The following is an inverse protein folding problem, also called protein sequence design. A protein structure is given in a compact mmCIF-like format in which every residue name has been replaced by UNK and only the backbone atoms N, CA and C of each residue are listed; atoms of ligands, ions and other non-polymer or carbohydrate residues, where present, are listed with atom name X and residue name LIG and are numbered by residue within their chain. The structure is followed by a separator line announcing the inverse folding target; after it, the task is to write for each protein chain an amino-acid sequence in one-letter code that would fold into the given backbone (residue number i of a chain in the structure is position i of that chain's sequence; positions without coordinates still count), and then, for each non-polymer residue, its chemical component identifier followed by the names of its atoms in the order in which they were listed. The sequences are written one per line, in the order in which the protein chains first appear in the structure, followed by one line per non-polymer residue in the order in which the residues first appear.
data_IF_602902968660
#
_entry.id   IF_602902968660
#
_cell.length_a   1.000
_cell.length_b   1.000
_cell.length_c   1.000
_cell.angle_alpha   90.00
_cell.angle_beta   90.00
_cell.angle_gamma   90.00
#
_symmetry.space_group_name_H-M   'P 1'
#
loop_
_entity.id
_entity.type
_entity.pdbx_description
1 polymer ?
#
# COMPACT_ATOMS: atom_id res chain seq x y z
N UNK A 1 18.83 -19.86 -2.69
CA UNK A 1 19.74 -18.46 -2.85
C UNK A 1 19.12 -16.93 -3.39
N UNK A 2 17.92 -17.41 -4.04
CA UNK A 2 16.97 -16.63 -4.41
C UNK A 2 16.45 -15.59 -3.35
N UNK A 3 15.96 -16.33 -2.53
CA UNK A 3 15.15 -15.98 -1.77
C UNK A 3 15.41 -15.06 -0.81
N UNK A 4 16.76 -15.23 -0.39
CA UNK A 4 17.45 -14.12 0.33
C UNK A 4 17.92 -13.04 0.26
N UNK A 5 17.83 -12.73 -1.54
CA UNK A 5 18.04 -11.49 -1.85
C UNK A 5 16.69 -10.51 -2.04
N UNK A 6 15.53 -11.07 -1.95
CA UNK A 6 14.31 -10.69 -1.82
C UNK A 6 14.11 -9.98 -0.14
N UNK A 7 14.58 -10.98 0.63
CA UNK A 7 14.35 -10.48 2.19
C UNK A 7 15.34 -9.61 2.53
N UNK A 8 16.32 -9.34 1.60
CA UNK A 8 17.15 -8.17 1.93
C UNK A 8 16.64 -7.34 1.35
N UNK A 9 16.26 -6.90 0.31
CA UNK A 9 15.62 -5.94 -0.12
C UNK A 9 14.28 -5.58 0.73
N UNK A 10 13.38 -6.12 0.98
CA UNK A 10 12.43 -6.14 1.67
C UNK A 10 12.58 -5.40 3.22
N UNK A 11 13.78 -5.72 3.79
CA UNK A 11 14.03 -5.45 4.97
C UNK A 11 15.16 -4.67 5.13
N UNK A 12 15.74 -3.93 3.75
CA UNK A 12 16.03 -3.01 3.85
C UNK A 12 15.33 -1.41 4.04
N UNK A 13 14.41 -2.27 2.36
CA UNK A 13 12.93 -1.04 2.44
C UNK A 13 12.20 -0.61 3.66
N UNK A 14 12.27 -1.75 4.08
CA UNK A 14 11.68 -1.89 5.75
C UNK A 14 12.19 -1.23 6.83
N UNK A 15 13.71 -0.91 7.39
CA UNK A 15 14.09 -0.46 7.95
C UNK A 15 14.39 1.11 7.42
N UNK A 16 14.54 1.42 6.17
CA UNK A 16 14.03 2.82 5.81
C UNK A 16 12.72 3.28 6.06
N UNK A 17 11.63 3.12 6.13
CA UNK A 17 10.20 2.95 6.43
C UNK A 17 10.07 3.46 8.07
N UNK A 18 11.10 3.08 8.63
CA UNK A 18 11.28 2.78 10.31
C UNK A 18 12.05 3.61 10.85
N UNK A 19 12.58 4.96 10.54
CA UNK A 19 13.55 5.73 10.21
C UNK A 19 12.50 6.93 10.94
N UNK A 20 12.67 7.16 12.16
CA UNK A 20 11.63 7.94 12.72
C UNK A 20 11.90 9.39 12.03
N UNK A 21 10.75 10.20 11.83
CA UNK A 21 10.66 11.41 11.23
C UNK A 21 11.10 12.17 12.38
N UNK A 22 11.10 11.69 13.38
CA UNK A 22 12.27 12.85 14.31
C UNK A 22 13.74 13.21 14.26
N UNK A 23 14.34 12.09 13.53
CA UNK A 23 16.09 12.15 12.77
C UNK A 23 16.23 13.34 12.55
N UNK A 24 15.45 12.99 11.09
CA UNK A 24 15.36 14.29 10.06
C UNK A 24 15.32 15.94 10.87
N UNK A 25 14.21 15.90 11.37
CA UNK A 25 13.74 17.36 12.17
C UNK A 25 15.17 17.74 13.07
N UNK A 26 16.04 16.76 13.70
CA UNK A 26 17.02 17.52 14.64
C UNK A 26 18.27 17.27 13.51
N UNK A 27 18.57 16.69 12.08
CA UNK A 27 19.70 17.04 11.22
C UNK A 27 19.13 18.95 11.00
N UNK A 28 17.97 18.92 10.97
CA UNK A 28 18.08 20.10 10.15
C UNK A 28 17.95 21.37 11.46
N UNK A 29 18.00 20.97 12.44
CA UNK A 29 18.11 22.19 13.45
C UNK A 29 19.08 23.03 14.04
N UNK A 30 20.39 21.71 13.73
CA UNK A 30 22.10 22.07 13.85
C UNK A 30 22.27 22.78 12.82
N UNK A 31 22.11 23.01 11.76
CA UNK A 31 22.58 23.81 10.32
C UNK A 31 22.35 25.31 10.77
N UNK A 32 21.23 25.62 11.83
CA UNK A 32 20.81 27.21 12.17
C UNK A 32 21.81 27.54 13.05
N UNK A 33 22.82 26.49 14.19
CA UNK A 33 23.65 26.91 14.80
C UNK A 33 25.05 27.29 13.85
N UNK A 34 25.44 27.55 13.10
CA UNK A 34 26.45 28.44 12.54
C UNK A 34 26.64 29.85 12.65
N UNK A 35 27.07 30.58 13.89
CA UNK A 35 27.96 31.34 13.97
C UNK A 35 27.85 32.21 13.26
N UNK A 36 27.85 33.58 13.10
CA UNK A 36 28.04 34.34 11.85
C UNK A 36 29.52 34.46 12.53
N UNK A 37 30.72 34.14 11.36
CA UNK A 37 32.18 34.81 11.29
C UNK A 37 32.32 35.91 10.82
N UNK A 38 31.90 37.12 12.29
CA UNK A 38 32.39 38.01 11.47
C UNK A 38 33.91 38.04 10.88
N UNK A 39 33.56 38.42 9.26
CA UNK A 39 35.20 38.48 8.16
C UNK A 39 35.26 40.18 8.60
N UNK A 40 36.39 40.26 9.22
CA UNK A 40 37.18 41.45 8.66
C UNK A 40 37.62 41.73 7.51
N UNK A 41 37.24 42.81 7.26
CA UNK A 41 37.22 43.62 5.88
C UNK A 41 38.78 43.16 4.86
N UNK A 42 38.31 42.28 3.97
CA UNK A 42 39.46 42.58 2.55
C UNK A 42 38.61 42.12 1.46
N UNK A 43 37.78 43.03 0.91
CA UNK A 43 36.92 42.22 -0.26
C UNK A 43 38.13 42.79 -2.07
N UNK A 44 37.94 41.73 -2.68
CA UNK A 44 38.20 41.63 -3.78
C UNK A 44 36.76 41.56 -4.25
N UNK A 45 36.34 42.50 -5.29
CA UNK A 45 35.31 42.44 -6.14
C UNK A 45 35.02 41.22 -6.72
N UNK A 46 34.25 39.94 -6.67
CA UNK A 46 34.13 39.01 -7.43
C UNK A 46 32.27 39.20 -7.75
N UNK A 47 31.83 39.63 -8.90
CA UNK A 47 31.11 39.25 -9.24
C UNK A 47 29.88 38.39 -8.67
N UNK A 48 28.64 39.07 -8.63
CA UNK A 48 27.36 38.16 -8.34
C UNK A 48 26.67 37.06 -9.14
N UNK A 49 27.84 36.17 -9.05
CA UNK A 49 26.92 34.84 -9.29
C UNK A 49 26.97 33.57 -7.88
N UNK A 50 26.64 34.50 -7.40
CA UNK A 50 26.70 33.50 -5.95
C UNK A 50 25.04 33.41 -5.68
N UNK A 51 24.22 32.17 -6.28
CA UNK A 51 23.95 31.74 -5.92
C UNK A 51 22.49 31.14 -6.94
N UNK A 52 22.68 30.29 -7.47
CA UNK A 52 22.55 29.94 -8.69
C UNK A 52 21.84 28.29 -7.92
N UNK A 53 20.60 28.39 -8.08
CA UNK A 53 20.15 26.31 -7.01
C UNK A 53 21.01 25.66 -8.06
N UNK A 54 20.67 25.92 -9.22
CA UNK A 54 21.01 25.03 -10.24
C UNK A 54 22.55 24.55 -10.03
N UNK A 55 23.46 25.52 -10.30
CA UNK A 55 24.82 25.22 -9.77
C UNK A 55 25.65 24.61 -8.46
N UNK A 56 24.55 24.98 -7.20
CA UNK A 56 24.77 24.06 -6.62
C UNK A 56 24.15 22.81 -6.40
N UNK A 57 23.17 22.01 -7.06
CA UNK A 57 22.83 20.91 -7.57
C UNK A 57 23.83 20.28 -8.58
N UNK A 58 24.53 21.02 -9.50
CA UNK A 58 25.35 20.30 -10.67
C UNK A 58 26.51 20.27 -9.71
N UNK A 59 26.84 21.03 -8.51
CA UNK A 59 28.47 20.34 -7.73
C UNK A 59 27.94 19.71 -6.86
N UNK A 60 26.59 19.12 -6.03
CA UNK A 60 26.72 18.14 -5.07
C UNK A 60 26.21 16.91 -6.20
N UNK A 61 25.99 16.97 -7.50
CA UNK A 61 25.42 15.97 -8.31
C UNK A 61 27.02 14.99 -8.76
N UNK A 62 28.19 16.10 -8.72
CA UNK A 62 29.54 15.49 -9.22
C UNK A 62 30.41 15.05 -8.15
N UNK A 63 29.45 15.29 -6.91
CA UNK A 63 29.98 14.07 -6.04
C UNK A 63 29.91 13.09 -5.32
N UNK A 64 28.60 12.78 -6.39
CA UNK A 64 28.31 11.10 -6.79
C UNK A 64 28.77 10.39 -7.21
N UNK A 65 30.19 8.96 -7.21
CA UNK A 65 30.71 8.20 -7.98
C UNK A 65 30.25 7.68 -9.06
N UNK A 66 30.30 7.85 -10.32
CA UNK A 66 29.08 7.17 -11.23
C UNK A 66 28.60 8.01 -12.25
N UNK A 67 27.77 9.74 -11.37
CA UNK A 67 27.69 11.11 -12.22
C UNK A 67 28.27 11.34 -12.68
N UNK A 68 28.27 11.44 -13.96
CA UNK A 68 29.30 11.63 -15.14
C UNK A 68 27.58 12.43 -16.20
N UNK A 69 27.94 13.74 -15.57
CA UNK A 69 26.66 14.48 -16.49
C UNK A 69 25.86 15.59 -15.85
N UNK A 70 26.70 17.03 -16.03
CA UNK A 70 25.85 18.00 -15.68
C UNK A 70 24.40 18.05 -15.30
N UNK A 71 24.04 19.05 -16.12
CA UNK A 71 21.99 18.96 -15.95
C UNK A 71 21.52 18.05 -15.72
N UNK A 72 21.92 17.10 -16.86
CA UNK A 72 21.38 15.57 -17.14
C UNK A 72 21.14 14.55 -16.08
N UNK A 73 22.48 14.65 -15.63
CA UNK A 73 22.73 14.00 -14.17
C UNK A 73 21.42 14.67 -12.98
N UNK A 74 21.56 15.83 -12.47
CA UNK A 74 20.84 16.52 -11.54
C UNK A 74 19.02 16.03 -11.88
N UNK A 75 18.72 16.15 -13.50
CA UNK A 75 17.30 16.15 -13.60
C UNK A 75 17.03 14.27 -13.21
N UNK A 76 17.65 13.02 -13.91
CA UNK A 76 17.88 11.82 -13.24
C UNK A 76 18.03 12.13 -11.62
N UNK A 77 18.66 11.98 -11.36
CA UNK A 77 18.27 12.27 -9.44
C UNK A 77 17.01 13.06 -9.16
N UNK A 78 16.47 13.86 -9.46
CA UNK A 78 14.99 14.67 -9.26
C UNK A 78 13.98 13.38 -9.58
N UNK A 79 14.21 13.15 -10.88
CA UNK A 79 13.41 11.60 -11.33
C UNK A 79 13.34 10.87 -10.18
N UNK A 80 14.74 9.96 -10.13
CA UNK A 80 14.64 8.69 -9.50
C UNK A 80 14.00 9.31 -8.06
N UNK A 81 14.66 10.14 -7.58
CA UNK A 81 13.50 10.36 -6.19
C UNK A 81 11.99 10.70 -6.11
N UNK A 82 11.60 11.32 -7.48
CA UNK A 82 10.07 11.35 -7.63
C UNK A 82 9.46 10.01 -7.70
N UNK A 83 10.66 9.10 -8.20
CA UNK A 83 9.47 7.53 -8.44
C UNK A 83 10.12 7.07 -6.85
N UNK A 84 10.84 7.09 -6.80
CA UNK A 84 10.60 6.48 -4.95
C UNK A 84 9.77 7.04 -3.86
N UNK A 85 9.49 8.02 -4.04
CA UNK A 85 8.59 8.93 -3.01
C UNK A 85 7.27 8.32 -3.72
N UNK A 86 7.18 7.62 -4.78
CA UNK A 86 5.83 7.53 -4.99
C UNK A 86 5.61 5.93 -4.86
N UNK A 87 6.92 5.28 -4.57
CA UNK A 87 6.49 3.95 -4.56
C UNK A 87 5.81 3.31 -3.18
N UNK A 88 5.33 4.12 -2.11
CA UNK A 88 4.55 3.87 -1.13
C UNK A 88 3.58 4.19 -1.38
N UNK A 89 3.02 4.89 -2.07
CA UNK A 89 1.70 5.37 -2.49
C UNK A 89 1.05 4.42 -3.64
N UNK A 90 1.73 3.80 -4.86
CA UNK A 90 1.56 2.72 -5.42
C UNK A 90 1.29 1.49 -4.92
N UNK A 91 2.19 1.08 -3.86
CA UNK A 91 2.00 -0.09 -2.96
C UNK A 91 0.73 0.23 -2.10
N UNK A 92 0.67 1.22 -1.53
CA UNK A 92 -0.81 1.18 -0.85
C UNK A 92 -2.17 0.67 -1.94
N UNK A 93 -1.93 1.55 -3.44
CA UNK A 93 -2.88 1.77 -4.26
C UNK A 93 -3.11 0.71 -5.11
N UNK A 94 -1.97 -0.39 -5.17
CA UNK A 94 -2.02 -1.56 -5.88
C UNK A 94 -1.95 -2.87 -5.20
N UNK A 95 -2.24 -2.78 -3.83
CA UNK A 95 -1.85 -4.13 -3.11
C UNK A 95 -2.62 -4.52 -2.21
N UNK A 96 -3.16 -5.65 -1.58
CA UNK A 96 -3.70 -5.99 -0.31
C UNK A 96 -3.64 -5.32 0.94
N UNK A 97 -2.38 -4.25 1.07
CA UNK A 97 -2.30 -3.84 2.05
C UNK A 97 -3.62 -2.83 2.89
N UNK A 98 -4.15 -2.38 1.84
CA UNK A 98 -5.48 -1.45 2.60
C UNK A 98 -6.53 -2.18 3.14
N UNK A 99 -6.67 -3.82 2.90
CA UNK A 99 -7.62 -4.29 3.50
C UNK A 99 -6.84 -4.82 4.59
N UNK A 100 -6.02 -5.03 4.73
CA UNK A 100 -5.42 -5.57 6.20
C UNK A 100 -5.59 -4.42 6.97
N UNK A 101 -4.51 -3.24 6.75
CA UNK A 101 -4.44 -2.11 7.70
C UNK A 101 -5.66 -1.54 8.26
N UNK A 102 -6.80 -1.27 7.55
CA UNK A 102 -8.11 -1.19 7.81
C UNK A 102 -8.91 -2.00 8.51
N UNK A 103 -8.67 -3.64 8.33
CA UNK A 103 -9.28 -4.78 9.41
C UNK A 103 -8.82 -4.72 10.70
N UNK A 104 -7.20 -4.88 10.75
CA UNK A 104 -6.15 -4.55 11.72
C UNK A 104 -6.67 -3.36 12.84
N UNK A 105 -7.20 -2.22 11.72
CA UNK A 105 -7.06 -0.97 12.94
C UNK A 105 -8.90 -1.30 13.47
N UNK A 106 -9.74 -2.00 12.78
CA UNK A 106 -11.11 -2.08 13.08
C UNK A 106 -11.05 -2.91 14.39
N UNK A 107 -10.22 -4.17 14.34
CA UNK A 107 -9.99 -4.96 15.17
C UNK A 107 -9.11 -4.11 16.38
N UNK A 108 -8.54 -3.70 16.17
CA UNK A 108 -7.85 -2.67 17.57
C UNK A 108 -9.18 -1.70 17.99
N UNK A 109 -9.85 -1.13 17.65
CA UNK A 109 -11.15 -0.22 18.04
C UNK A 109 -11.97 -1.28 18.40
N UNK A 110 -12.04 -2.57 17.94
CA UNK A 110 -13.64 -3.50 18.52
C UNK A 110 -12.87 -3.92 20.02
N UNK A 111 -11.92 -4.17 19.85
CA UNK A 111 -11.07 -4.60 21.36
C UNK A 111 -11.37 -3.26 22.74
N UNK A 112 -11.23 -1.89 22.31
CA UNK A 112 -11.71 -1.17 22.86
C UNK A 112 -10.53 -0.59 23.84
N UNK A 113 -9.52 -0.83 23.11
CA UNK A 113 -7.86 -0.95 23.85
C UNK A 113 -7.73 0.40 22.92
N UNK A 114 -7.07 1.51 23.96
CA UNK A 114 -6.93 3.15 23.39
C UNK A 114 -5.27 3.19 22.81
N UNK A 115 -4.22 1.99 23.07
CA UNK A 115 -3.34 2.28 22.80
C UNK A 115 -2.66 0.66 22.72
N UNK A 116 -2.90 -0.21 23.03
CA UNK A 116 -2.30 -1.67 22.44
C UNK A 116 -3.41 -2.59 21.47
N UNK A 117 -2.86 -2.85 20.50
CA UNK A 117 -1.60 -3.03 20.38
C UNK A 117 -0.97 -1.37 19.81
N UNK A 118 0.06 -1.48 19.97
CA UNK A 118 0.77 0.40 18.84
C UNK A 118 0.17 0.19 17.89
N UNK A 119 -0.04 1.19 17.03
CA UNK A 119 -0.56 1.39 15.16
C UNK A 119 0.95 0.69 14.02
N UNK A 120 2.08 0.91 14.85
CA UNK A 120 3.32 1.09 14.06
C UNK A 120 3.41 -0.72 13.84
N UNK A 121 2.83 -1.60 15.12
CA UNK A 121 2.64 -2.61 15.24
C UNK A 121 1.95 -3.52 14.19
N UNK A 122 0.29 -2.85 14.06
CA UNK A 122 -0.82 -3.46 13.14
C UNK A 122 0.47 -2.65 11.76
N UNK A 123 0.59 -1.68 11.15
CA UNK A 123 1.50 -1.44 10.38
C UNK A 123 2.77 -2.49 9.49
N UNK A 124 3.27 -2.43 10.44
CA UNK A 124 4.04 -3.37 10.06
C UNK A 124 3.63 -5.04 9.94
N UNK A 125 2.51 -5.72 10.59
CA UNK A 125 2.32 -6.98 10.52
C UNK A 125 1.27 -6.97 8.99
N UNK A 126 0.56 -5.87 8.89
CA UNK A 126 0.12 -5.56 7.40
C UNK A 126 1.28 -5.32 6.39
N UNK A 127 2.46 -4.88 6.43
CA UNK A 127 2.98 -4.69 5.83
C UNK A 127 3.71 -6.12 5.29
N UNK A 128 3.74 -6.72 6.31
CA UNK A 128 4.44 -8.43 6.13
C UNK A 128 3.55 -9.01 5.60
N UNK A 129 2.81 -9.05 6.09
CA UNK A 129 1.50 -10.01 5.35
C UNK A 129 0.71 -9.74 3.97
N UNK A 130 1.50 -8.39 3.54
CA UNK A 130 1.12 -8.20 1.91
C UNK A 130 1.94 -8.66 1.41
N UNK A 131 3.21 -8.39 1.82
CA UNK A 131 4.43 -9.04 1.07
C UNK A 131 4.37 -10.79 0.98
N UNK A 132 3.68 -11.46 2.04
CA UNK A 132 3.48 -12.84 1.77
C UNK A 132 2.60 -13.07 0.84
N UNK A 133 1.69 -12.35 0.04
CA UNK A 133 0.38 -12.64 -0.12
C UNK A 133 0.53 -12.09 -1.79
N UNK A 134 1.70 -10.78 -1.80
CA UNK A 134 1.92 -10.70 -3.47
C UNK A 134 3.30 -11.38 -4.19
N UNK A 135 4.09 -11.89 -2.77
CA UNK A 135 5.19 -12.66 -3.32
C UNK A 135 4.93 -13.77 -4.60
N UNK A 136 3.80 -14.53 -4.77
CA UNK A 136 3.95 -15.24 -6.31
C UNK A 136 3.86 -13.75 -7.54
N UNK A 137 2.89 -12.40 -7.41
CA UNK A 137 2.36 -11.69 -8.29
C UNK A 137 3.72 -10.74 -8.45
N UNK A 138 4.55 -10.65 -7.10
CA UNK A 138 6.26 -10.14 -7.56
C UNK A 138 7.35 -11.12 -8.20
N UNK A 139 7.23 -12.45 -8.18
CA UNK A 139 8.04 -13.63 -8.54
C UNK A 139 7.55 -13.76 -10.05
N UNK A 140 6.42 -13.74 -10.83
CA UNK A 140 5.60 -13.48 -11.90
C UNK A 140 6.11 -12.12 -12.30
N UNK A 141 6.24 -11.10 -12.32
CA UNK A 141 7.22 -9.56 -12.41
C UNK A 141 8.17 -9.67 -12.62
N UNK A 142 9.18 -10.40 -11.87
CA UNK A 142 10.30 -10.78 -12.20
C UNK A 142 10.80 -11.65 -13.27
N UNK A 143 10.28 -13.03 -13.20
CA UNK A 143 10.23 -14.17 -14.29
C UNK A 143 9.40 -13.38 -15.48
N UNK A 144 8.81 -12.73 -15.73
CA UNK A 144 7.93 -11.96 -17.00
C UNK A 144 8.09 -10.87 -17.78
N UNK A 145 9.14 -9.96 -16.94
CA UNK A 145 9.58 -8.38 -17.27
C UNK A 145 11.14 -8.62 -17.07
N UNK A 146 11.47 -8.55 -15.73
CA UNK A 146 13.31 -8.11 -15.54
C UNK A 146 13.78 -9.49 -16.35
N UNK A 147 13.58 -10.63 -15.83
CA UNK A 147 14.43 -11.65 -16.51
C UNK A 147 14.64 -11.76 -18.05
N UNK A 148 13.55 -11.05 -19.19
CA UNK A 148 13.64 -11.17 -20.23
C UNK A 148 14.65 -9.89 -20.45
N UNK A 149 14.33 -8.85 -19.94
CA UNK A 149 14.88 -7.47 -19.94
C UNK A 149 16.42 -8.06 -19.86
N UNK A 150 16.72 -8.41 -18.43
CA UNK A 150 18.46 -8.92 -18.45
C UNK A 150 18.85 -9.60 -19.14
N UNK A 151 18.20 -10.99 -20.08
CA UNK A 151 18.44 -11.71 -21.02
C UNK A 151 19.02 -10.96 -22.11
N UNK A 152 18.55 -9.49 -22.52
CA UNK A 152 18.59 -8.62 -23.78
C UNK A 152 17.51 -9.20 -24.91
N UNK A 153 16.31 -10.31 -24.41
CA UNK A 153 15.21 -10.70 -24.91
C UNK A 153 14.22 -9.28 -25.45
N UNK A 154 14.40 -8.81 -24.36
CA UNK A 154 13.34 -7.45 -24.43
C UNK A 154 14.25 -6.15 -24.48
N UNK A 155 14.79 -5.22 -25.62
CA UNK A 155 15.49 -4.13 -25.59
C UNK A 155 14.63 -2.94 -25.23
N UNK A 156 14.03 -2.82 -25.31
CA UNK A 156 12.74 -1.35 -25.34
C UNK A 156 12.48 -1.44 -23.32
N UNK A 157 12.36 -0.59 -23.06
CA UNK A 157 11.99 -0.20 -21.37
C UNK A 157 10.59 -0.36 -21.56
N UNK A 158 9.79 0.16 -22.19
CA UNK A 158 8.27 0.23 -22.98
C UNK A 158 7.98 -1.01 -22.67
N UNK A 159 8.41 -2.14 -23.96
CA UNK A 159 7.76 -3.48 -23.57
C UNK A 159 7.89 -4.34 -22.02
N UNK A 160 9.37 -3.92 -21.50
CA UNK A 160 9.72 -3.93 -19.98
C UNK A 160 8.21 -3.77 -19.23
N UNK A 161 8.17 -2.90 -19.40
CA UNK A 161 6.96 -1.81 -18.45
C UNK A 161 5.29 -2.29 -18.79
N UNK A 162 5.15 -2.58 -19.84
CA UNK A 162 4.09 -3.26 -20.80
C UNK A 162 4.03 -4.98 -19.83
N UNK A 163 5.07 -5.44 -19.70
CA UNK A 163 4.82 -7.09 -19.35
C UNK A 163 4.95 -6.88 -17.79
N UNK A 164 5.65 -5.74 -16.94
CA UNK A 164 5.40 -5.99 -15.74
C UNK A 164 4.31 -5.53 -14.96
N UNK A 165 3.52 -4.73 -15.49
CA UNK A 165 2.11 -4.02 -15.07
C UNK A 165 0.79 -5.27 -15.23
N UNK A 166 1.43 -6.36 -16.25
CA UNK A 166 0.24 -7.30 -16.43
C UNK A 166 0.44 -8.00 -15.28
N UNK A 167 1.04 -9.31 -14.48
CA UNK A 167 1.05 -9.77 -13.35
C UNK A 167 0.00 -8.78 -12.46
N UNK A 168 0.39 -7.76 -12.26
CA UNK A 168 -0.33 -6.76 -10.97
C UNK A 168 -1.83 -6.40 -11.91
N UNK A 169 -2.24 -6.02 -12.68
CA UNK A 169 -3.44 -6.34 -13.71
C UNK A 169 -3.86 -7.26 -13.05
N UNK A 170 -3.82 -8.48 -13.58
CA UNK A 170 -4.45 -9.97 -13.18
C UNK A 170 -4.91 -10.10 -11.96
N UNK A 171 -3.72 -9.54 -10.80
CA UNK A 171 -3.53 -9.50 -8.98
C UNK A 171 -5.08 -8.69 -9.23
N UNK A 172 -5.25 -7.31 -9.86
CA UNK A 172 -6.86 -6.10 -9.31
C UNK A 172 -7.71 -6.83 -9.84
N UNK A 173 -7.95 -7.40 -10.86
CA UNK A 173 -9.53 -7.63 -11.80
C UNK A 173 -9.51 -9.14 -10.85
N UNK A 174 -8.81 -10.28 -10.26
CA UNK A 174 -9.29 -11.65 -9.47
C UNK A 174 -9.88 -10.69 -7.97
N UNK A 175 -9.44 -9.94 -7.14
CA UNK A 175 -10.02 -9.29 -6.11
C UNK A 175 -10.98 -8.71 -6.38
N UNK A 176 -11.58 -8.19 -7.65
CA UNK A 176 -12.09 -7.45 -8.45
C UNK A 176 -13.64 -8.36 -8.26
N UNK A 177 -12.99 -9.60 -8.78
CA UNK A 177 -13.93 -10.81 -8.93
C UNK A 177 -14.06 -11.26 -7.78
N UNK A 178 -13.15 -11.84 -7.12
CA UNK A 178 -13.75 -12.45 -5.94
C UNK A 178 -14.20 -11.76 -4.77
N UNK A 179 -14.26 -10.47 -5.40
CA UNK A 179 -15.51 -9.30 -4.26
C UNK A 179 -17.27 -9.08 -4.83
N UNK A 180 -17.04 -9.65 -6.02
CA UNK A 180 -18.58 -9.65 -7.05
C UNK A 180 -18.30 -7.70 -7.15
N UNK A 181 -17.50 -7.60 -7.69
CA UNK A 181 -17.57 -5.35 -7.65
C UNK A 181 -17.48 -4.86 -8.92
N UNK A 182 -17.55 -5.82 -9.86
CA UNK A 182 -18.06 -5.34 -11.56
C UNK A 182 -18.62 -3.59 -11.77
N UNK A 183 -19.77 -3.87 -10.92
CA UNK A 183 -20.63 -2.72 -11.12
C UNK A 183 -19.38 -1.20 -10.61
N UNK A 184 -18.65 -1.81 -9.40
CA UNK A 184 -17.31 -0.28 -9.50
C UNK A 184 -16.92 0.03 -11.11
N UNK A 185 -16.47 -0.95 -12.15
CA UNK A 185 -15.69 -0.96 -12.66
C UNK A 185 -16.24 -0.44 -13.80
N UNK A 186 -17.32 -1.17 -14.29
CA UNK A 186 -18.11 0.15 -14.98
C UNK A 186 -18.53 1.32 -14.62
N UNK A 187 -19.08 1.90 -13.50
CA UNK A 187 -19.34 2.80 -13.14
C UNK A 187 -18.44 4.10 -13.10
N UNK A 188 -17.41 3.43 -13.23
CA UNK A 188 -15.89 4.46 -13.24
C UNK A 188 -15.76 4.64 -15.04
N UNK A 189 -16.24 3.06 -15.64
CA UNK A 189 -15.87 3.63 -17.10
C UNK A 189 -16.48 4.10 -17.45
N UNK A 190 -17.81 4.17 -17.36
CA UNK A 190 -19.01 5.61 -17.78
C UNK A 190 -18.70 6.88 -17.41
N UNK A 191 -18.29 7.28 -16.02
CA UNK A 191 -17.67 8.16 -16.09
C UNK A 191 -16.23 8.92 -16.86
N UNK A 192 -15.39 8.12 -17.30
CA UNK A 192 -14.74 8.76 -18.05
C UNK A 192 -14.59 8.52 -19.17
N UNK A 193 -15.79 7.82 -20.05
CA UNK A 193 -15.94 7.65 -21.52
C UNK A 193 -17.24 8.70 -21.64
N UNK A 194 -18.04 9.07 -20.80
CA UNK A 194 -19.31 9.77 -20.89
C UNK A 194 -19.93 9.03 -22.05
N UNK A 195 -20.14 7.93 -21.78
CA UNK A 195 -21.29 7.06 -22.43
C UNK A 195 -21.50 5.48 -21.74
N UNK A 196 -22.60 5.77 -21.36
CA UNK A 196 -23.20 4.40 -20.33
C UNK A 196 -22.55 2.70 -21.13
N UNK A 197 -21.95 2.16 -20.50
CA UNK A 197 -21.94 0.70 -20.79
C UNK A 197 -23.31 -0.02 -21.32
N UNK A 198 -23.43 -0.12 -22.33
CA UNK A 198 -24.80 -0.39 -23.11
C UNK A 198 -24.64 -2.23 -22.99
N UNK A 199 -23.58 -2.68 -23.14
CA UNK A 199 -22.82 -4.07 -23.51
C UNK A 199 -21.96 -4.76 -22.88
N UNK A 200 -22.14 -4.78 -21.14
CA UNK A 200 -21.02 -4.96 -20.46
C UNK A 200 -20.43 -6.64 -20.79
N UNK A 201 -21.36 -7.30 -21.45
CA UNK A 201 -21.37 -8.77 -21.92
C UNK A 201 -20.12 -9.06 -23.12
N UNK A 202 -19.90 -8.10 -23.71
CA UNK A 202 -18.48 -7.90 -24.81
C UNK A 202 -17.34 -7.12 -24.19
N UNK A 203 -17.36 -6.04 -23.03
CA UNK A 203 -16.23 -5.98 -22.83
C UNK A 203 -15.24 -6.60 -21.89
N UNK A 204 -13.84 -6.72 -22.79
CA UNK A 204 -12.72 -7.85 -22.11
C UNK A 204 -11.83 -7.28 -21.31
N UNK A 205 -10.65 -7.95 -20.33
CA UNK A 205 -10.27 -6.53 -19.68
C UNK A 205 -9.36 -6.28 -20.26
N UNK A 206 -8.86 -6.45 -21.00
CA UNK A 206 -8.08 -5.48 -21.93
C UNK A 206 -8.60 -3.72 -22.57
N UNK A 207 -9.93 -3.97 -22.03
CA UNK A 207 -10.79 -2.49 -23.00
C UNK A 207 -10.55 -2.21 -20.99
N UNK A 208 -10.34 -2.24 -20.06
CA UNK A 208 -10.04 -1.42 -18.86
C UNK A 208 -8.47 -0.84 -18.99
N UNK A 209 -8.75 0.77 -18.76
CA UNK A 209 -7.80 0.94 -18.95
C UNK A 209 -7.02 1.41 -17.54
N UNK A 210 -5.63 1.02 -16.55
CA UNK A 210 -5.53 1.52 -15.35
C UNK A 210 -5.66 2.30 -14.75
N UNK A 211 -5.90 3.23 -15.01
CA UNK A 211 -6.58 5.24 -14.42
C UNK A 211 -8.09 4.72 -14.19
N UNK A 212 -8.61 3.81 -14.96
CA UNK A 212 -10.01 3.28 -14.75
C UNK A 212 -9.99 1.98 -13.16
N UNK A 213 -8.64 0.59 -13.00
CA UNK A 213 -8.84 -0.01 -12.87
C UNK A 213 -8.42 -0.29 -11.40
N UNK A 214 -7.50 0.71 -11.22
CA UNK A 214 -7.10 1.18 -10.13
C UNK A 214 -7.69 1.60 -8.96
N UNK A 215 -8.46 2.40 -9.23
CA UNK A 215 -9.47 3.24 -7.97
C UNK A 215 -10.98 2.21 -8.12
N UNK A 216 -11.27 1.59 -9.31
CA UNK A 216 -12.29 0.53 -9.00
C UNK A 216 -11.67 -0.42 -7.81
N UNK A 217 -10.37 -1.29 -8.33
CA UNK A 217 -10.01 -1.93 -7.04
C UNK A 217 -9.75 -1.64 -5.56
N UNK A 218 -9.47 -0.19 -5.40
CA UNK A 218 -9.48 0.07 -4.04
C UNK A 218 -10.53 0.09 -4.03
N UNK A 219 -11.77 0.79 -4.45
CA UNK A 219 -13.31 1.09 -3.90
C UNK A 219 -13.67 -0.87 -3.35
N UNK A 220 -12.98 -1.93 -4.12
CA UNK A 220 -13.72 -3.21 -4.11
C UNK A 220 -12.76 -3.62 -2.75
N UNK A 221 -11.35 -3.30 -2.62
CA UNK A 221 -10.47 -3.34 -1.03
C UNK A 221 -11.62 -3.08 0.07
N UNK A 222 -11.79 -1.63 0.15
CA UNK A 222 -12.72 -1.08 0.89
C UNK A 222 -13.42 -1.51 1.58
N UNK A 223 -14.72 -2.01 0.42
CA UNK A 223 -16.00 -2.93 0.59
C UNK A 223 -15.68 -3.70 1.13
N UNK A 224 -15.05 -4.72 1.05
CA UNK A 224 -14.42 -6.10 1.57
C UNK A 224 -13.40 -6.01 3.24
N UNK A 225 -12.93 -4.70 3.17
CA UNK A 225 -12.32 -4.55 4.21
C UNK A 225 -12.94 -4.22 5.57
N UNK A 226 -14.20 -2.96 5.20
CA UNK A 226 -15.40 -2.84 5.93
C UNK A 226 -15.87 -3.87 6.42
N UNK A 227 -16.59 -4.86 5.17
CA UNK A 227 -17.19 -6.24 5.65
C UNK A 227 -16.65 -7.13 6.38
N UNK A 228 -15.50 -7.35 6.37
CA UNK A 228 -14.88 -8.14 7.67
C UNK A 228 -14.34 -7.16 8.82
N UNK A 229 -14.31 -6.62 8.46
CA UNK A 229 -13.56 -5.92 9.86
C UNK A 229 -15.15 -5.32 10.62
N UNK A 230 -16.27 -5.18 9.86
CA UNK A 230 -17.88 -5.40 10.54
C UNK A 230 -17.32 -6.78 11.27
N UNK A 231 -17.92 -7.81 10.28
CA UNK A 231 -17.60 -9.11 11.08
C UNK A 231 -17.10 -9.48 12.25
N UNK A 232 -15.67 -8.97 12.23
CA UNK A 232 -14.94 -9.01 13.54
C UNK A 232 -15.59 -8.18 15.03
N UNK A 233 -16.04 -7.00 14.77
CA UNK A 233 -16.66 -5.84 15.63
C UNK A 233 -17.69 -6.28 15.97
N UNK A 234 -18.66 -7.18 15.67
CA UNK A 234 -20.05 -7.28 15.76
C UNK A 234 -20.23 -8.45 17.17
N UNK A 235 -18.98 -9.63 17.35
CA UNK A 235 -18.70 -9.93 18.65
C UNK A 235 -18.70 -9.68 19.81
N UNK A 236 -17.88 -8.56 19.88
CA UNK A 236 -17.36 -7.10 20.72
C UNK A 236 -18.88 -6.47 20.78
N UNK A 237 -19.28 -5.53 19.91
CA UNK A 237 -20.68 -4.62 20.01
C UNK A 237 -21.53 -5.91 21.11
N UNK A 238 -21.69 -7.45 21.31
CA UNK A 238 -22.72 -7.82 21.81
C UNK A 238 -22.10 -7.83 22.96
N UNK A 239 -20.67 -7.83 23.43
CA UNK A 239 -20.44 -7.80 24.82
C UNK A 239 -20.45 -6.37 25.02
N UNK A 240 -20.35 -5.46 24.54
CA UNK A 240 -21.17 -4.08 24.88
C UNK A 240 -22.25 -4.27 25.52
N UNK A 241 -23.07 -4.06 24.37
CA UNK A 241 -24.78 -4.80 24.84
C UNK A 241 -25.01 -5.08 25.87
N UNK A 242 -24.35 -6.36 26.22
CA UNK A 242 -24.57 -6.95 27.42
C UNK A 242 -23.89 -6.32 28.64
N UNK A 243 -23.10 -5.85 28.79
CA UNK A 243 -22.53 -5.15 29.72
C UNK A 243 -23.37 -4.06 29.95
N UNK A 244 -23.12 -3.25 28.98
CA UNK A 244 -24.22 -1.75 29.19
C UNK A 244 -25.67 -2.13 29.57
N UNK A 245 -26.36 -3.42 29.18
CA UNK A 245 -27.55 -3.72 29.93
C UNK A 245 -27.42 -4.01 31.51
N UNK A 246 -26.55 -4.91 32.24
CA UNK A 246 -26.35 -5.36 33.35
C UNK A 246 -25.48 -4.24 33.92
N UNK A 247 -25.09 -3.51 34.23
CA UNK A 247 -25.00 -1.87 34.32
C UNK A 247 -26.01 -0.79 34.61
N UNK A 248 -26.92 -0.47 33.56
CA UNK A 248 -28.55 -0.22 33.72
C UNK A 248 -29.45 -0.69 34.63
N UNK A 249 -29.27 -2.17 35.05
CA UNK A 249 -29.91 -2.64 35.97
C UNK A 249 -29.65 -2.66 37.15
N UNK A 250 -28.71 -2.57 37.38
CA UNK A 250 -27.82 -2.24 38.75
C UNK A 250 -28.30 -0.80 39.07
N UNK A 251 -28.65 0.06 38.28
CA UNK A 251 -28.43 1.42 38.77
C UNK A 251 -27.23 2.70 38.54
N UNK A 252 -26.43 2.00 38.37
CA UNK A 252 -24.97 2.49 37.94
C UNK A 252 -24.68 3.41 36.67
N UNK A 253 -25.15 4.12 36.26
CA UNK A 253 -25.68 4.55 34.76
C UNK A 253 -24.06 5.78 34.93
N UNK A 254 -23.44 5.72 35.94
CA UNK A 254 -22.25 7.03 36.08
C UNK A 254 -20.50 5.78 35.64
N UNK A 255 -20.24 4.76 35.75
CA UNK A 255 -19.64 4.10 34.69
C UNK A 255 -19.78 3.66 33.80
N UNK A 256 -18.77 4.36 32.26
CA UNK A 256 -18.58 4.19 31.04
C UNK A 256 -18.67 2.46 30.70
N UNK A 257 -20.07 2.14 29.79
CA UNK A 257 -19.89 0.66 29.61
C UNK A 257 -18.51 0.00 29.23
N UNK A 258 -18.11 0.40 28.37
CA UNK A 258 -16.89 0.38 27.56
C UNK A 258 -15.55 0.20 28.30
N UNK A 259 -15.44 0.75 29.54
CA UNK A 259 -13.73 0.29 30.26
C UNK A 259 -14.46 -0.81 31.41
N UNK A 260 -15.67 -1.33 31.79
CA UNK A 260 -15.83 -2.76 32.23
C UNK A 260 -16.44 -4.07 31.63
N UNK A 261 -16.85 -3.81 29.77
CA UNK A 261 -16.59 -4.43 28.85
C UNK A 261 -15.10 -4.87 28.58
N UNK A 262 -13.97 -4.09 28.04
CA UNK A 262 -12.52 -4.60 28.08
C UNK A 262 -12.12 -5.52 28.52
N UNK A 263 -12.00 -6.27 30.13
CA UNK A 263 -11.19 -6.87 30.26
C UNK A 263 -12.02 -8.23 29.68
N UNK A 264 -13.16 -8.21 29.21
CA UNK A 264 -14.41 -9.65 28.96
C UNK A 264 -14.09 -9.68 27.25
N UNK A 265 -13.45 -8.75 26.87
CA UNK A 265 -13.42 -8.27 25.33
C UNK A 265 -11.76 -9.30 25.22
N UNK A 266 -11.38 -8.72 25.97
CA UNK A 266 -9.63 -9.26 25.62
C UNK A 266 -9.95 -11.00 25.98
N UNK A 267 -10.52 -11.37 27.63
CA UNK A 267 -10.25 -12.47 27.33
C UNK A 267 -10.88 -13.52 26.40
N UNK A 268 -11.93 -12.87 26.06
CA UNK A 268 -12.92 -14.05 24.55
C UNK A 268 -11.52 -13.93 23.92
N UNK A 269 -10.98 -12.80 23.31
CA UNK A 269 -10.11 -12.78 22.34
C UNK A 269 -8.79 -13.82 22.38
N UNK A 270 -8.72 -13.95 23.69
CA UNK A 270 -7.16 -14.85 23.83
C UNK A 270 -8.10 -15.96 23.82
N UNK A 271 -9.22 -16.57 24.44
CA UNK A 271 -9.52 -17.70 24.49
C UNK A 271 -9.76 -18.44 22.85
N UNK A 272 -10.16 -17.52 22.02
CA UNK A 272 -10.40 -18.05 20.53
C UNK A 272 -9.44 -18.29 20.10
N UNK A 273 -8.20 -18.03 20.55
CA UNK A 273 -7.30 -17.15 19.86
C UNK A 273 -7.28 -16.36 18.19
N UNK A 274 -7.73 -15.46 19.08
CA UNK A 274 -8.23 -14.29 18.01
C UNK A 274 -7.35 -14.00 16.93
N UNK A 275 -5.90 -13.82 17.59
CA UNK A 275 -4.86 -13.32 16.20
C UNK A 275 -4.91 -14.15 15.23
N UNK A 276 -4.83 -15.44 15.69
CA UNK A 276 -4.75 -16.55 14.41
C UNK A 276 -6.27 -16.55 13.14
N UNK A 277 -7.46 -16.48 14.16
CA UNK A 277 -8.13 -16.57 13.27
C UNK A 277 -8.42 -15.23 12.60
N UNK A 278 -8.08 -14.13 13.01
CA UNK A 278 -8.52 -12.73 12.20
C UNK A 278 -7.11 -12.55 10.84
N UNK A 279 -5.55 -13.14 11.43
CA UNK A 279 -4.54 -13.40 10.43
C UNK A 279 -5.33 -14.33 9.71
N UNK A 280 -5.67 -15.47 9.46
CA UNK A 280 -5.58 -16.72 8.83
C UNK A 280 -7.31 -16.53 7.90
N UNK A 281 -8.23 -15.67 8.74
CA UNK A 281 -9.14 -15.15 7.24
C UNK A 281 -8.99 -14.28 6.50
N UNK A 282 -7.99 -13.27 7.13
CA UNK A 282 -7.66 -12.12 6.06
C UNK A 282 -6.41 -12.47 5.10
N UNK A 283 -5.90 -13.62 5.35
CA UNK A 283 -5.09 -14.63 4.05
C UNK A 283 -5.99 -15.08 3.49
N UNK A 284 -6.69 -15.78 3.71
CA UNK A 284 -8.08 -16.68 3.00
C UNK A 284 -8.82 -15.60 2.06
N UNK A 285 -8.92 -14.03 1.99
CA UNK A 285 -10.05 -13.77 2.07
C UNK A 285 -9.34 -12.80 0.38
N UNK A 286 -7.92 -13.17 0.30
CA UNK A 286 -7.31 -12.50 -0.55
C UNK A 286 -7.52 -14.34 -1.92
N UNK A 287 -7.82 -13.73 -3.08
CA UNK A 287 -7.98 -14.48 -4.24
C UNK A 287 -6.79 -15.53 -4.46
N UNK A 288 -6.81 -16.62 -4.45
CA UNK A 288 -5.57 -17.78 -4.91
C UNK A 288 -5.12 -17.36 -6.33
N UNK A 289 -3.61 -17.63 -6.08
CA UNK A 289 -2.89 -17.30 -7.28
C UNK A 289 -3.57 -17.91 -8.34
N UNK A 290 -4.07 -19.48 -8.32
CA UNK A 290 -4.28 -20.24 -9.28
C UNK A 290 -5.43 -19.56 -10.24
N UNK A 291 -6.50 -18.61 -9.14
CA UNK A 291 -6.95 -17.72 -10.02
C UNK A 291 -6.56 -16.55 -10.98
N UNK A 292 -5.77 -15.90 -10.19
CA UNK A 292 -4.73 -14.91 -11.18
C UNK A 292 -4.16 -15.32 -12.16
N UNK A 293 -4.40 -16.82 -12.60
CA UNK A 293 -3.63 -17.43 -13.69
C UNK A 293 -4.51 -18.06 -14.51
N UNK A 294 -5.90 -18.08 -14.67
CA UNK A 294 -6.80 -18.16 -15.22
C UNK A 294 -7.48 -16.55 -16.26
N UNK A 295 -6.70 -15.55 -15.45
CA UNK A 295 -7.21 -14.15 -15.46
C UNK A 295 -5.76 -13.97 -17.05
N UNK A 296 -4.80 -14.78 -17.50
CA UNK A 296 -4.25 -14.58 -18.60
C UNK A 296 -5.11 -14.81 -19.61
N UNK A 297 -6.67 -15.06 -19.78
CA UNK A 297 -7.40 -15.25 -21.20
C UNK A 297 -7.89 -13.56 -21.04
N UNK A 298 -7.02 -12.58 -21.84
CA UNK A 298 -7.17 -11.86 -22.07
C UNK A 298 -9.24 -10.95 -23.07
N UNK A 299 -8.88 -11.97 -23.49
CA UNK A 299 -10.40 -12.20 -24.45
C UNK A 299 -11.65 -13.15 -23.69
N UNK A 300 -11.63 -13.38 -22.41
CA UNK A 300 -12.60 -13.79 -21.87
C UNK A 300 -13.33 -12.54 -21.68
N UNK A 301 -15.34 -12.65 -21.59
CA UNK A 301 -16.05 -11.98 -21.43
C UNK A 301 -16.21 -11.55 -19.79
N UNK A 302 -16.15 -10.14 -19.31
CA UNK A 302 -16.12 -10.34 -17.51
C UNK A 302 -17.23 -10.55 -17.25
N UNK A 303 -18.24 -11.24 -18.15
CA UNK A 303 -19.19 -11.72 -17.11
C UNK A 303 -19.45 -13.35 -17.15
N UNK A 304 -18.60 -13.75 -18.44
CA UNK A 304 -18.67 -15.52 -18.33
C UNK A 304 -17.82 -15.78 -17.44
N UNK A 305 -17.02 -15.15 -16.48
CA UNK A 305 -16.85 -15.43 -15.33
C UNK A 305 -17.51 -15.45 -13.65
N UNK A 306 -18.58 -13.99 -13.83
CA UNK A 306 -19.05 -14.39 -12.71
C UNK A 306 -20.74 -15.55 -13.04
N UNK A 307 -20.86 -16.58 -12.45
CA UNK A 307 -21.09 -17.78 -12.34
C UNK A 307 -22.87 -17.40 -11.84
N UNK A 308 -23.51 -16.82 -12.60
CA UNK A 308 -25.12 -16.96 -12.48
C UNK A 308 -25.37 -18.52 -11.63
N UNK A 309 -25.26 -18.12 -10.15
CA UNK A 309 -26.22 -19.21 -9.44
C UNK A 309 -27.06 -18.07 -8.54
#
# INVERSE_FOLDING_TARGET
MKTSRLLIAGLVMFLLALMPRQAVAQSFSEIDRIDPVVADGTAPAAGTEGLNPIAMLESSADAIPGFEGGLSGALNIMVLLTVLSLVPAIMIMCTCFIRFIIVLGLLKQALGTQSLPPSQVLLALSLFMTFMVMAPTIDRIYDEAIVPYQEGQIQNQVEMWERAKQPLRDFMFAQIEEADSWSTVFMLMEYRSGEPVTEPQNLTRADVDMLTLIPAYMLSELKVAFLMGFRIYLPFLVIDMVVASLLISMSMMMLPPVLVSLPFKILLFILVDGWALVVGSLMRSVAPVEQQTVALLDHVPLIASAGFA
#
